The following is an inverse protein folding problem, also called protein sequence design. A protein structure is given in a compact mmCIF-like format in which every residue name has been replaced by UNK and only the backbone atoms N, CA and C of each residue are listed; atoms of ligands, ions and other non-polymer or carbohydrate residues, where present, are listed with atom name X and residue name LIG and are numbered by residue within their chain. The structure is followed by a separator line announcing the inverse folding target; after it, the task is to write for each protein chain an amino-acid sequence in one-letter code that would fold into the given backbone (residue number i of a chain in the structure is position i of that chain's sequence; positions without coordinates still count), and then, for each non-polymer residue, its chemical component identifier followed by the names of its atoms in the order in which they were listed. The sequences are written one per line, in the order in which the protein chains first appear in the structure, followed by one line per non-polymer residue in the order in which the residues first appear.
data_IF_983397212092
#
_entry.id   IF_983397212092
#
_cell.length_a   1.000
_cell.length_b   1.000
_cell.length_c   1.000
_cell.angle_alpha   90.00
_cell.angle_beta   90.00
_cell.angle_gamma   90.00
#
_symmetry.space_group_name_H-M   'P 1'
#
loop_
_entity.id
_entity.type
_entity.pdbx_description
1 polymer ?
#
# COMPACT_ATOMS: atom_id res chain seq x y z
N UNK A 1 -1.76 11.81 -10.26
CA UNK A 1 -2.42 10.55 -10.08
C UNK A 1 -3.82 10.32 -9.15
N UNK A 2 -4.55 10.19 -9.51
CA UNK A 2 -5.83 10.15 -8.44
C UNK A 2 -6.23 8.75 -7.98
N UNK A 3 -7.00 8.62 -6.37
CA UNK A 3 -6.96 7.45 -5.82
C UNK A 3 -8.35 7.42 -5.63
N UNK A 4 -9.37 6.12 -5.88
CA UNK A 4 -10.17 5.81 -5.46
C UNK A 4 -10.53 4.42 -4.76
N UNK A 5 -11.81 4.39 -3.56
CA UNK A 5 -12.08 3.02 -3.36
C UNK A 5 -13.42 3.29 -3.13
N UNK A 6 -14.03 2.28 -2.26
CA UNK A 6 -15.52 1.65 -1.86
C UNK A 6 -15.70 2.59 -0.20
N UNK A 7 -16.37 3.18 -0.38
CA UNK A 7 -16.17 3.73 0.95
C UNK A 7 -17.30 2.66 2.42
N UNK A 8 -17.42 1.76 1.79
CA UNK A 8 -17.94 0.92 2.80
C UNK A 8 -17.03 -0.31 3.15
N UNK A 9 -15.99 -0.60 2.37
CA UNK A 9 -14.97 -1.45 2.17
C UNK A 9 -13.80 -0.34 3.19
N UNK A 10 -13.71 0.96 3.10
CA UNK A 10 -12.90 1.83 3.56
C UNK A 10 -12.82 1.99 5.30
N UNK A 11 -14.00 1.55 5.62
CA UNK A 11 -14.62 1.66 7.08
C UNK A 11 -14.75 0.69 7.35
N UNK A 12 -14.73 -0.57 7.34
CA UNK A 12 -14.41 -1.69 7.53
C UNK A 12 -12.44 -2.07 7.58
N UNK A 13 -12.12 -1.76 7.32
CA UNK A 13 -10.73 -1.42 6.78
C UNK A 13 -9.91 -0.65 8.18
N UNK A 14 -10.57 0.68 8.44
CA UNK A 14 -10.29 1.49 9.60
C UNK A 14 -10.88 0.54 10.44
N UNK A 15 -11.77 -0.07 10.93
CA UNK A 15 -12.32 -0.44 12.10
C UNK A 15 -11.32 -1.74 12.24
N UNK A 16 -10.80 -2.32 11.41
CA UNK A 16 -9.96 -4.19 11.08
C UNK A 16 -9.06 -3.65 11.77
N UNK A 17 -8.08 -2.43 10.94
CA UNK A 17 -6.82 -2.61 10.98
C UNK A 17 -6.56 -1.18 11.61
N UNK A 18 -7.03 -0.59 11.66
CA UNK A 18 -6.41 1.38 12.23
C UNK A 18 -5.93 1.92 11.16
N UNK A 19 -6.07 1.71 9.83
CA UNK A 19 -5.74 2.28 8.58
C UNK A 19 -7.03 2.98 8.05
N UNK A 20 -6.72 4.16 8.02
CA UNK A 20 -7.87 4.85 6.95
C UNK A 20 -7.76 4.67 5.47
N UNK A 21 -7.88 4.72 4.17
CA UNK A 21 -7.60 4.35 3.28
C UNK A 21 -6.98 5.74 2.43
N UNK A 22 -7.56 7.41 3.15
CA UNK A 22 -6.00 8.39 3.03
C UNK A 22 -4.86 8.54 3.41
N UNK A 23 -4.91 7.29 4.59
CA UNK A 23 -3.09 7.22 5.15
C UNK A 23 -2.98 6.62 4.00
N UNK A 24 -3.58 5.74 3.86
CA UNK A 24 -2.97 4.60 2.56
C UNK A 24 -2.98 4.98 1.71
N UNK A 25 -3.42 6.15 0.90
CA UNK A 25 -2.86 6.60 -0.17
C UNK A 25 -1.64 7.46 -0.64
N UNK A 26 -1.56 8.15 0.52
CA UNK A 26 0.07 8.87 1.32
C UNK A 26 1.37 8.04 1.01
N UNK A 27 1.17 6.48 1.05
CA UNK A 27 2.13 5.75 0.57
C UNK A 27 2.76 5.47 -0.83
N UNK A 28 1.83 6.20 -1.66
CA UNK A 28 2.16 6.17 -3.36
C UNK A 28 3.12 8.08 -3.24
N UNK A 29 3.11 8.50 -2.26
CA UNK A 29 4.29 9.71 -2.30
C UNK A 29 5.62 9.40 -1.71
N UNK A 30 5.56 8.52 -1.10
CA UNK A 30 6.69 7.63 -0.93
C UNK A 30 7.86 7.28 -1.73
N UNK A 31 8.99 8.25 -2.34
CA UNK A 31 10.07 7.74 -3.64
C UNK A 31 10.61 6.62 -3.02
N UNK A 32 10.51 6.20 -1.98
CA UNK A 32 11.29 4.45 -1.69
C UNK A 32 10.17 3.68 -1.54
N UNK A 33 9.21 3.70 -1.73
CA UNK A 33 7.95 2.54 -1.70
C UNK A 33 8.18 1.22 -2.73
N UNK A 34 7.73 0.11 -2.32
CA UNK A 34 8.84 -0.98 -2.94
C UNK A 34 7.16 -1.89 -3.37
N UNK A 35 6.84 -1.77 -4.75
CA UNK A 35 5.76 -2.30 -5.94
C UNK A 35 6.25 -3.38 -6.20
N UNK A 36 5.26 -4.55 -6.15
CA UNK A 36 5.42 -5.55 -6.56
C UNK A 36 3.71 -6.28 -6.83
N UNK A 37 3.67 -7.16 -7.95
CA UNK A 37 2.50 -8.21 -8.46
C UNK A 37 2.10 -8.83 -7.18
N UNK A 38 0.69 -8.94 -6.18
CA UNK A 38 0.55 -9.21 -5.53
C UNK A 38 0.08 -10.97 -6.07
N UNK A 39 0.82 -11.95 -5.26
CA UNK A 39 0.95 -13.36 -5.77
C UNK A 39 -0.05 -13.78 -5.36
N UNK A 40 -1.01 -13.75 -4.15
CA UNK A 40 -2.08 -14.09 -3.69
C UNK A 40 -3.35 -13.94 -4.72
N UNK A 41 -3.31 -13.19 -5.54
CA UNK A 41 -4.52 -12.67 -6.64
C UNK A 41 -4.10 -12.03 -7.56
N UNK A 42 -2.96 -13.04 -8.22
CA UNK A 42 -2.40 -12.58 -9.47
C UNK A 42 -3.20 -13.02 -10.77
N UNK A 43 -4.52 -13.75 -10.63
CA UNK A 43 -5.18 -13.55 -11.59
C UNK A 43 -6.21 -12.79 -11.49
N UNK A 44 -6.47 -11.65 -10.66
CA UNK A 44 -7.17 -10.89 -10.52
C UNK A 44 -6.89 -9.39 -11.58
N UNK A 45 -7.36 -8.83 -12.00
CA UNK A 45 -6.76 -7.51 -12.77
C UNK A 45 -5.70 -6.85 -12.14
N UNK A 46 -4.66 -6.69 -12.59
CA UNK A 46 -3.54 -5.56 -12.23
C UNK A 46 -3.67 -5.51 -10.77
N UNK A 47 -3.47 -6.61 -10.01
CA UNK A 47 -3.98 -6.16 -8.44
C UNK A 47 -2.40 -6.27 -8.38
N UNK A 48 -2.02 -5.49 -7.38
CA UNK A 48 -0.40 -5.45 -6.58
C UNK A 48 -0.62 -4.31 -5.40
N UNK A 49 0.74 -5.36 -4.65
CA UNK A 49 1.15 -4.30 -3.49
C UNK A 49 2.10 -3.60 -3.53
N UNK A 50 1.94 -2.53 -2.43
CA UNK A 50 2.61 -1.34 -2.25
C UNK A 50 3.10 -1.42 -0.61
N UNK A 51 4.41 -1.07 -0.32
CA UNK A 51 4.98 -1.17 1.03
C UNK A 51 5.31 0.22 0.92
N UNK A 52 5.06 0.79 1.83
CA UNK A 52 6.12 2.36 2.01
C UNK A 52 5.58 2.56 3.43
N UNK A 53 6.10 4.32 3.35
CA UNK A 53 5.99 5.12 4.74
C UNK A 53 4.85 5.68 4.60
N UNK A 54 3.69 6.10 4.98
CA UNK A 54 2.90 6.49 5.19
C UNK A 54 3.03 7.97 5.83
N UNK A 55 2.00 9.14 5.43
CA UNK A 55 1.64 10.36 6.09
C UNK A 55 1.64 10.25 7.75
N UNK A 56 1.54 9.66 8.32
CA UNK A 56 1.78 9.17 9.71
C UNK A 56 2.53 8.37 10.44
N UNK A 57 3.87 8.44 9.75
CA UNK A 57 5.24 7.86 9.77
C UNK A 57 4.96 6.19 10.27
N UNK A 58 4.05 5.61 9.78
CA UNK A 58 3.86 4.32 9.28
C UNK A 58 4.36 3.37 8.40
N UNK A 59 4.86 2.34 8.38
CA UNK A 59 5.23 1.98 6.91
C UNK A 59 4.09 0.40 7.05
N UNK A 60 3.12 1.15 5.96
CA UNK A 60 2.36 0.34 5.19
C UNK A 60 1.99 -0.67 4.43
N UNK A 61 1.27 -2.03 4.32
CA UNK A 61 1.23 -2.64 3.57
C UNK A 61 -0.73 -2.81 2.21
N UNK A 62 -0.12 -2.07 1.42
CA UNK A 62 -1.18 -1.70 0.79
C UNK A 62 -1.40 -2.24 -0.65
N UNK A 63 -2.87 -3.13 -0.60
CA UNK A 63 -3.39 -3.59 -1.75
C UNK A 63 -4.15 -2.85 -2.74
N UNK A 64 -3.66 -2.73 -3.72
CA UNK A 64 -4.72 -1.65 -4.97
C UNK A 64 -4.28 -2.63 -6.48
N UNK A 65 -5.42 -1.80 -7.54
CA UNK A 65 -5.04 -1.99 -8.73
C UNK A 65 -5.48 -1.01 -9.00
N UNK A 66 -4.57 -1.06 -10.38
CA UNK A 66 -4.86 0.11 -11.53
C UNK A 66 -5.74 0.37 -12.39
N UNK A 67 -6.72 1.36 -13.02
CA UNK A 67 -7.42 1.89 -13.56
C UNK A 67 -7.49 2.42 -14.24
N UNK A 68 -7.30 2.67 -15.81
CA UNK A 68 -6.34 3.55 -16.48
C UNK A 68 -4.99 4.46 -15.55
N UNK A 69 -5.33 5.77 -15.23
CA UNK A 69 -4.78 6.38 -14.28
C UNK A 69 -5.21 6.86 -13.25
N UNK A 70 -6.12 5.99 -12.62
CA UNK A 70 -6.39 5.82 -11.18
C UNK A 70 -5.87 4.80 -10.54
N UNK A 71 -5.55 5.11 -9.13
CA UNK A 71 -4.91 3.79 -8.08
C UNK A 71 -6.61 3.45 -6.75
N UNK A 72 -7.50 1.64 -7.87
CA UNK A 72 -8.22 1.73 -6.54
C UNK A 72 -7.36 0.92 -5.45
N UNK A 73 -7.66 2.02 -4.45
CA UNK A 73 -7.39 1.11 -2.74
C UNK A 73 -8.61 -0.12 -2.66
N UNK A 74 -7.67 -1.25 -2.77
CA UNK A 74 -8.63 -2.23 -1.96
C UNK A 74 -8.53 -2.87 -0.10
N UNK A 75 -7.21 -2.38 0.01
CA UNK A 75 -7.19 -3.11 1.59
C UNK A 75 -5.85 -2.29 2.05
N UNK A 76 -5.47 -2.37 3.05
CA UNK A 76 -4.33 -1.46 3.98
C UNK A 76 -3.90 -2.22 5.26
N UNK A 77 -3.16 -2.36 5.82
CA UNK A 77 -2.95 -2.52 6.98
C UNK A 77 -1.18 -2.30 7.15
N UNK A 78 -0.73 -2.05 8.69
CA UNK A 78 0.71 -2.11 8.98
C UNK A 78 1.33 -3.41 8.41
N UNK A 79 2.48 -2.78 8.02
CA UNK A 79 3.21 -3.45 7.61
C UNK A 79 4.22 -5.22 9.16
N UNK A 80 4.58 -6.11 8.47
CA UNK A 80 5.01 -6.86 9.04
C UNK A 80 6.48 -6.40 10.35
N UNK A 81 6.89 -7.31 10.74
CA UNK A 81 8.31 -6.69 10.36
C UNK A 81 9.15 -7.53 9.51
N UNK A 82 8.64 -8.69 8.99
CA UNK A 82 9.73 -9.46 7.92
C UNK A 82 9.24 -7.90 6.44
N UNK A 83 8.40 -7.60 6.45
CA UNK A 83 7.82 -6.47 5.17
C UNK A 83 8.30 -5.75 5.87
N UNK A 84 8.29 -4.72 6.77
CA UNK A 84 9.73 -3.46 6.97
C UNK A 84 11.26 -3.56 6.90
N UNK A 85 11.11 -5.02 7.25
CA UNK A 85 13.17 -5.44 6.76
C UNK A 85 13.08 -5.42 5.48
N UNK A 86 11.93 -5.65 4.41
CA UNK A 86 12.22 -5.84 2.92
C UNK A 86 12.08 -4.66 2.54
N UNK A 87 11.50 -3.45 3.23
CA UNK A 87 11.35 -1.92 2.65
C UNK A 87 12.90 -1.18 3.32
N UNK A 88 13.21 -1.44 4.39
CA UNK A 88 14.41 -1.24 4.52
C UNK A 88 15.48 -1.59 3.91
N UNK A 89 15.69 -2.70 3.34
CA UNK A 89 16.42 -3.33 2.36
C UNK A 89 16.81 -2.47 1.70
N UNK A 90 15.73 -2.37 0.84
CA UNK A 90 15.31 -1.37 -0.32
C UNK A 90 15.97 -0.20 -0.14
N UNK A 91 15.48 0.51 0.87
CA UNK A 91 16.08 1.80 1.16
C UNK A 91 17.34 1.60 1.20
N UNK A 92 18.13 1.16 2.16
CA UNK A 92 19.77 0.94 2.14
C UNK A 92 20.63 0.97 1.12
N UNK A 93 20.26 0.38 0.30
CA UNK A 93 20.09 0.43 -1.55
C UNK A 93 20.56 1.59 -2.30
N UNK A 94 19.69 2.49 -1.95
CA UNK A 94 19.29 3.92 -2.26
C UNK A 94 20.52 4.87 -1.62
N UNK A 95 20.49 4.77 -0.01
CA UNK A 95 21.38 5.10 1.20
C UNK A 95 23.21 4.94 0.58
N UNK A 96 23.17 3.95 -0.38
CA UNK A 96 24.30 3.40 -0.15
C UNK A 96 24.79 4.24 -1.46
#
# INVERSE_FOLDING_TARGET
MTYEWDPTKANANLRKHGVSFAEAASVFLDPLALTFDDPDHSEEENREITIGGSNRERTLFVAHCLRGDRIRIISARKATQREKKQYAEKRGKWDA
#
